data_IF_877978894398
#
_entry.id   IF_877978894398
#
_cell.length_a   1.000
_cell.length_b   1.000
_cell.length_c   1.000
_cell.angle_alpha   90.00
_cell.angle_beta   90.00
_cell.angle_gamma   90.00
#
_symmetry.space_group_name_H-M   'P 1'
#
loop_
_entity.id
_entity.type
_entity.pdbx_description
1 polymer ?
#
# COMPACT_ATOMS: atom_id res chain seq x y z
N UNK A 1 3.04 -0.82 -7.61
CA UNK A 1 4.18 -1.10 -7.29
C UNK A 1 3.33 -2.96 -7.70
N UNK A 2 4.59 -3.86 -7.64
CA UNK A 2 4.39 -5.34 -7.83
C UNK A 2 4.71 -6.43 -6.46
N UNK A 3 4.10 -6.87 -6.23
CA UNK A 3 3.95 -7.82 -4.88
C UNK A 3 3.30 -9.31 -5.30
N UNK A 4 4.66 -10.27 -4.49
CA UNK A 4 4.23 -11.74 -4.44
C UNK A 4 3.72 -12.00 -3.68
N UNK A 5 2.45 -12.46 -3.38
CA UNK A 5 1.69 -12.99 -1.89
C UNK A 5 2.59 -14.10 -1.08
N UNK A 6 2.11 -13.67 0.08
CA UNK A 6 3.44 -14.40 0.73
C UNK A 6 2.98 -16.22 1.10
N UNK A 7 1.31 -16.07 1.06
CA UNK A 7 0.43 -17.36 0.94
C UNK A 7 1.13 -18.15 -0.20
N UNK A 8 0.42 -17.92 -1.43
CA UNK A 8 0.01 -18.95 -3.00
C UNK A 8 1.00 -18.39 -3.81
N UNK A 9 1.84 -17.42 -3.53
CA UNK A 9 3.43 -16.95 -4.25
C UNK A 9 2.72 -16.37 -5.67
N UNK A 10 1.34 -16.43 -5.63
CA UNK A 10 1.27 -15.65 -7.05
C UNK A 10 1.07 -13.72 -7.15
N UNK A 11 2.19 -13.50 -8.08
CA UNK A 11 2.24 -11.82 -8.06
C UNK A 11 0.87 -11.34 -8.45
N UNK A 12 0.73 -10.12 -7.54
CA UNK A 12 0.14 -9.07 -7.73
C UNK A 12 0.23 -7.82 -7.80
N UNK A 13 -0.30 -6.56 -8.59
CA UNK A 13 -0.20 -5.18 -9.14
C UNK A 13 -0.93 -4.65 -7.96
N UNK A 14 -0.44 -3.20 -7.15
CA UNK A 14 -1.30 -2.54 -6.78
C UNK A 14 -0.85 -0.95 -7.75
N UNK A 15 -1.89 -0.65 -8.26
CA UNK A 15 -2.07 0.74 -8.76
C UNK A 15 -2.22 1.92 -7.91
N UNK A 16 -1.42 3.38 -8.62
CA UNK A 16 -1.62 4.40 -8.16
C UNK A 16 -2.51 4.75 -6.96
N UNK A 17 -3.85 4.72 -7.56
CA UNK A 17 -5.03 5.35 -6.73
C UNK A 17 -5.26 4.30 -5.34
N UNK A 18 -4.53 3.02 -5.49
CA UNK A 18 -5.09 2.19 -4.39
C UNK A 18 -3.69 2.71 -3.10
N UNK A 19 -2.77 2.68 -3.69
CA UNK A 19 -1.73 3.27 -3.04
C UNK A 19 -1.59 4.36 -2.23
N UNK A 20 -2.22 5.52 -2.80
CA UNK A 20 -2.47 6.65 -2.30
C UNK A 20 -3.42 6.23 -0.94
N UNK A 21 -4.63 5.35 -1.59
CA UNK A 21 -5.60 4.95 -0.21
C UNK A 21 -5.20 4.41 0.78
N UNK A 22 -4.11 3.24 0.36
CA UNK A 22 -3.58 2.58 1.86
C UNK A 22 -2.75 3.40 2.64
N UNK A 23 -1.67 4.57 1.97
CA UNK A 23 -1.05 5.43 3.22
C UNK A 23 -2.33 6.56 3.55
N UNK A 24 -3.42 7.08 2.95
CA UNK A 24 -4.41 8.13 3.73
C UNK A 24 -4.84 7.21 4.66
N UNK A 25 -4.97 5.83 4.50
CA UNK A 25 -5.77 5.01 5.97
C UNK A 25 -4.56 4.63 6.93
N UNK A 26 -3.24 4.14 6.25
CA UNK A 26 -2.74 4.33 7.21
C UNK A 26 -2.81 5.44 8.20
N UNK A 27 -2.40 6.58 7.73
CA UNK A 27 -2.28 8.29 8.53
C UNK A 27 -3.50 8.61 9.36
N UNK A 28 -4.36 8.27 8.85
CA UNK A 28 -5.92 8.89 9.18
C UNK A 28 -6.24 7.99 10.94
N UNK A 29 -5.40 6.36 10.74
CA UNK A 29 -6.26 5.44 11.57
C UNK A 29 -4.86 5.41 12.73
N UNK A 30 -3.50 5.57 12.01
CA UNK A 30 -2.14 5.66 12.51
C UNK A 30 -1.68 4.02 12.88
N UNK A 31 -1.83 3.69 11.49
CA UNK A 31 -1.46 1.73 11.44
C UNK A 31 0.25 2.20 10.97
N UNK A 32 0.40 1.23 11.50
CA UNK A 32 1.90 1.13 10.45
C UNK A 32 2.25 0.26 9.69
N UNK A 33 1.23 -0.71 9.12
CA UNK A 33 0.79 -1.14 7.90
C UNK A 33 -0.49 -1.16 7.36
N UNK A 34 -0.38 -1.57 6.01
CA UNK A 34 -1.77 -1.98 5.42
C UNK A 34 -2.04 -3.12 4.87
N UNK A 35 -3.37 -3.93 4.99
CA UNK A 35 -3.09 -5.31 4.37
C UNK A 35 -3.63 -5.22 3.09
N UNK A 36 -3.16 -5.52 1.87
CA UNK A 36 -3.55 -5.65 0.60
C UNK A 36 -4.02 -7.39 0.62
N UNK A 37 -5.00 -7.53 -0.11
CA UNK A 37 -5.84 -8.85 -0.33
C UNK A 37 -4.99 -9.44 -1.77
N UNK A 38 -4.98 -10.50 -1.62
CA UNK A 38 -4.46 -10.98 -2.68
C UNK A 38 -5.59 -11.29 -3.68
N UNK A 39 -5.85 -11.40 -5.23
CA UNK A 39 -6.88 -11.53 -5.92
C UNK A 39 -6.79 -12.96 -6.04
N UNK A 40 -5.78 -13.68 -6.00
CA UNK A 40 -6.23 -15.14 -6.03
C UNK A 40 -6.65 -15.84 -4.85
N UNK A 41 -5.96 -16.24 -3.58
CA UNK A 41 -6.36 -16.56 -2.10
C UNK A 41 -7.01 -16.07 -1.34
N UNK A 42 -7.04 -14.61 -1.91
CA UNK A 42 -7.69 -13.85 -0.84
C UNK A 42 -7.20 -13.31 0.64
N UNK A 43 -5.58 -13.96 0.82
CA UNK A 43 -4.73 -13.85 1.67
C UNK A 43 -4.34 -12.48 2.25
N UNK A 44 -4.39 -11.93 3.34
CA UNK A 44 -4.01 -10.45 3.60
C UNK A 44 -2.31 -10.97 3.21
N UNK A 45 -2.14 -9.66 2.55
CA UNK A 45 -0.55 -9.55 2.63
C UNK A 45 -0.53 -7.98 3.52
N UNK A 46 0.88 -7.64 4.13
CA UNK A 46 1.18 -6.39 5.08
C UNK A 46 2.28 -5.95 4.53
N UNK A 47 1.80 -4.58 4.30
CA UNK A 47 2.60 -3.82 3.33
C UNK A 47 3.12 -2.48 4.36
N UNK A 48 4.48 -2.20 4.31
CA UNK A 48 4.99 -1.41 5.42
C UNK A 48 4.28 -0.01 5.02
N UNK A 49 4.00 1.29 5.66
CA UNK A 49 4.07 2.13 5.16
C UNK A 49 5.37 2.94 4.21
N UNK A 50 6.70 2.72 4.45
CA UNK A 50 7.69 2.76 4.02
C UNK A 50 7.63 1.95 2.91
N UNK A 51 7.11 0.59 2.90
CA UNK A 51 7.06 0.70 0.98
C UNK A 51 6.08 0.85 -0.21
N UNK A 52 5.04 1.42 0.70
CA UNK A 52 3.88 2.15 -0.27
C UNK A 52 4.54 3.79 -0.38
N UNK A 53 5.07 4.19 0.69
CA UNK A 53 5.27 5.78 0.49
C UNK A 53 7.00 5.84 -0.94
N UNK A 54 7.74 4.56 -0.89
CA UNK A 54 8.69 4.32 -1.90
C UNK A 54 8.21 3.76 -3.47
N UNK A 55 6.79 3.53 -3.49
CA UNK A 55 6.02 3.22 -4.19
C UNK A 55 5.04 4.50 -5.08
N UNK A 56 4.81 5.13 -4.17
CA UNK A 56 4.03 6.63 -4.37
C UNK A 56 5.21 7.66 -4.03
N UNK A 57 6.33 8.30 -4.64
CA UNK A 57 7.11 9.26 -4.33
C UNK A 57 6.74 10.17 -4.26
N UNK A 58 5.20 11.10 -4.86
CA UNK A 58 4.77 12.27 -4.99
C UNK A 58 3.74 12.68 -3.75
N UNK A 59 3.52 11.52 -3.31
CA UNK A 59 2.80 11.55 -2.14
C UNK A 59 2.96 12.15 -0.70
N UNK A 60 4.48 12.02 -0.64
CA UNK A 60 4.61 13.26 0.34
C UNK A 60 4.90 14.71 -0.19
N UNK A 61 4.91 15.26 -1.11
CA UNK A 61 4.85 16.16 -1.44
C UNK A 61 3.16 16.67 -1.74
N UNK A 62 2.04 15.83 -2.15
CA UNK A 62 0.83 16.18 -2.03
C UNK A 62 0.62 16.43 -0.49
N UNK A 63 1.28 15.86 0.47
CA UNK A 63 0.73 16.28 1.91
C UNK A 63 1.11 17.53 2.09
N UNK A 64 2.30 18.38 1.60
CA UNK A 64 3.28 19.68 1.64
C UNK A 64 2.32 20.55 1.19
N UNK A 65 1.62 20.44 -0.20
CA UNK A 65 0.63 21.00 -0.80
C UNK A 65 -0.43 21.33 -0.14
N UNK A 66 -0.84 20.34 0.86
CA UNK A 66 -2.35 20.53 1.52
C UNK A 66 -2.50 20.45 2.82
N UNK A 67 -0.94 21.14 3.44
CA UNK A 67 -0.89 21.43 4.90
C UNK A 67 -1.13 23.06 5.33
#
# INVERSE_FOLDING_TARGET
MQIRCTYCGTPFALGKPFIHAALQKIEAEGLKYYEARCPRCRKANRLSREQLEHAAPEWAHEKEANT
#
